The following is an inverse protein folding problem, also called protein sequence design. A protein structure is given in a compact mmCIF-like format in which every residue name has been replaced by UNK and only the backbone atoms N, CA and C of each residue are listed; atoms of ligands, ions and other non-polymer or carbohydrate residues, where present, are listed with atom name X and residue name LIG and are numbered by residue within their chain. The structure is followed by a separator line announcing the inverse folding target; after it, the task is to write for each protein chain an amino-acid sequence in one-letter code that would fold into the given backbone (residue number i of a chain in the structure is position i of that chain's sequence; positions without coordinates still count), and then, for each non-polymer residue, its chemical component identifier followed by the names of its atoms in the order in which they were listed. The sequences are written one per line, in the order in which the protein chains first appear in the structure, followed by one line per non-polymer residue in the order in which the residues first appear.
data_IF_567086853216
#
_entry.id   IF_567086853216
#
_cell.length_a   1.000
_cell.length_b   1.000
_cell.length_c   1.000
_cell.angle_alpha   90.00
_cell.angle_beta   90.00
_cell.angle_gamma   90.00
#
_symmetry.space_group_name_H-M   'P 1'
#
loop_
_entity.id
_entity.type
_entity.pdbx_description
1 polymer ?
#
# COMPACT_ATOMS: atom_id res chain seq x y z
N UNK A 1 7.09 -6.99 -12.82
CA UNK A 1 5.54 -7.95 -12.20
C UNK A 1 6.30 -8.87 -11.38
N UNK A 2 6.40 -9.06 -9.95
CA UNK A 2 6.38 -9.90 -9.32
C UNK A 2 5.27 -10.40 -8.85
N UNK A 3 4.83 -11.93 -9.51
CA UNK A 3 3.82 -12.29 -9.18
C UNK A 3 3.49 -12.65 -7.57
N UNK A 4 2.75 -11.79 -6.90
CA UNK A 4 3.24 -12.48 -5.32
C UNK A 4 2.67 -14.22 -5.05
N UNK A 5 2.40 -14.86 -5.96
CA UNK A 5 1.93 -16.29 -5.82
C UNK A 5 3.79 -16.81 -6.42
N UNK A 6 4.77 -15.85 -6.85
CA UNK A 6 5.86 -16.61 -7.07
C UNK A 6 6.54 -15.76 -6.02
N UNK A 7 6.44 -15.41 -5.20
CA UNK A 7 7.52 -14.82 -4.06
C UNK A 7 8.20 -16.23 -3.08
N UNK A 8 9.43 -15.80 -3.85
CA UNK A 8 10.48 -17.41 -3.11
C UNK A 8 10.30 -18.51 -4.28
N UNK A 9 9.44 -18.26 -5.07
CA UNK A 9 9.68 -19.76 -6.12
C UNK A 9 9.69 -18.40 -7.56
N UNK A 10 11.10 -19.08 -8.14
CA UNK A 10 11.21 -18.68 -9.31
C UNK A 10 11.28 -19.79 -10.80
N UNK A 11 11.33 -19.21 -12.17
CA UNK A 11 11.15 -19.79 -13.29
C UNK A 11 12.24 -20.15 -13.66
N UNK A 12 13.30 -21.67 -13.63
CA UNK A 12 14.46 -21.55 -14.13
C UNK A 12 14.42 -21.98 -15.65
N UNK A 13 14.60 -21.14 -17.00
CA UNK A 13 14.34 -21.47 -18.04
C UNK A 13 16.10 -21.76 -18.84
N UNK A 14 16.38 -22.92 -18.98
CA UNK A 14 17.63 -23.79 -19.35
C UNK A 14 17.34 -23.89 -21.00
N UNK A 15 17.63 -22.81 -21.88
CA UNK A 15 17.60 -22.82 -22.73
C UNK A 15 18.99 -24.00 -23.58
N UNK A 16 19.59 -24.15 -22.68
CA UNK A 16 20.74 -25.50 -23.67
C UNK A 16 20.03 -26.78 -22.92
N UNK A 17 19.20 -26.89 -22.16
CA UNK A 17 18.43 -28.45 -21.68
C UNK A 17 17.33 -28.36 -21.30
N UNK A 18 16.06 -28.09 -21.89
CA UNK A 18 14.92 -27.95 -22.19
C UNK A 18 14.38 -29.02 -21.43
N UNK A 19 14.56 -29.96 -20.94
CA UNK A 19 14.62 -31.33 -20.18
C UNK A 19 14.69 -30.68 -18.62
N UNK A 20 15.73 -29.76 -17.85
CA UNK A 20 15.93 -29.20 -16.89
C UNK A 20 15.15 -27.96 -16.59
N UNK A 21 14.75 -27.71 -17.46
CA UNK A 21 13.65 -26.55 -17.27
C UNK A 21 12.56 -26.81 -15.85
N UNK A 22 12.46 -26.12 -14.93
CA UNK A 22 11.95 -25.93 -14.11
C UNK A 22 11.47 -24.65 -12.91
N UNK A 23 11.09 -25.07 -12.00
CA UNK A 23 10.98 -24.28 -10.77
C UNK A 23 11.27 -24.01 -9.38
N UNK A 24 12.13 -22.97 -9.15
CA UNK A 24 13.00 -23.55 -7.94
C UNK A 24 12.60 -22.45 -6.93
N UNK A 25 12.27 -22.94 -5.80
CA UNK A 25 11.93 -22.22 -4.41
C UNK A 25 13.44 -22.06 -3.55
N UNK A 26 13.47 -20.80 -3.22
CA UNK A 26 14.33 -20.19 -2.72
C UNK A 26 13.95 -19.16 -1.21
N UNK A 27 13.82 -19.91 -0.01
CA UNK A 27 13.09 -19.37 0.97
C UNK A 27 14.44 -18.48 2.26
N UNK A 28 14.41 -17.36 2.38
CA UNK A 28 15.27 -17.26 3.40
C UNK A 28 14.71 -16.78 4.76
N UNK A 29 15.70 -16.69 5.89
CA UNK A 29 15.66 -16.32 6.97
C UNK A 29 16.75 -16.05 7.84
N UNK A 30 16.80 -15.06 8.51
CA UNK A 30 18.67 -14.66 9.34
C UNK A 30 19.43 -14.80 8.26
N UNK A 31 19.32 -14.45 6.92
CA UNK A 31 20.46 -14.47 6.26
C UNK A 31 20.59 -15.40 5.57
N UNK A 32 20.22 -17.08 6.08
CA UNK A 32 20.39 -18.08 5.71
C UNK A 32 18.97 -18.57 4.74
N UNK A 33 19.74 -19.49 3.66
CA UNK A 33 18.50 -20.00 3.51
C UNK A 33 17.87 -21.31 3.50
N UNK A 34 16.74 -20.99 3.82
CA UNK A 34 15.89 -22.27 4.83
C UNK A 34 15.23 -23.20 3.33
N UNK A 35 15.16 -22.71 2.73
CA UNK A 35 14.84 -23.51 1.35
C UNK A 35 15.25 -22.93 0.48
N UNK A 36 15.73 -24.29 -0.43
CA UNK A 36 15.99 -24.21 -1.55
C UNK A 36 16.31 -25.72 -2.18
N UNK A 37 14.95 -25.42 -3.04
CA UNK A 37 14.72 -26.57 -3.72
C UNK A 37 14.84 -26.62 -5.70
N UNK A 38 14.80 -27.40 -6.48
CA UNK A 38 14.78 -27.52 -7.76
C UNK A 38 13.79 -28.27 -8.16
N UNK A 39 12.62 -28.28 -8.87
CA UNK A 39 11.34 -29.06 -9.36
C UNK A 39 11.02 -28.75 -11.08
N UNK A 40 11.83 -30.10 -11.16
CA UNK A 40 12.22 -29.65 -12.81
C UNK A 40 10.74 -30.37 -13.37
N UNK A 41 10.53 -29.34 -14.61
CA UNK A 41 9.08 -29.79 -15.39
C UNK A 41 9.24 -31.48 -15.61
N UNK A 42 10.08 -32.10 -16.05
CA UNK A 42 10.12 -33.64 -16.96
C UNK A 42 9.66 -34.31 -15.35
N UNK A 43 10.12 -34.17 -14.09
CA UNK A 43 9.61 -34.84 -13.14
C UNK A 43 8.38 -34.59 -12.71
N UNK A 44 7.54 -33.92 -12.68
CA UNK A 44 6.05 -33.34 -12.26
C UNK A 44 5.05 -33.42 -13.91
N UNK A 45 5.48 -33.86 -14.73
CA UNK A 45 4.50 -34.21 -16.17
C UNK A 45 3.91 -32.77 -16.48
N UNK A 46 5.13 -31.80 -16.71
CA UNK A 46 4.88 -30.27 -17.21
C UNK A 46 5.35 -28.98 -15.86
N UNK A 47 5.42 -27.91 -16.86
CA UNK A 47 5.49 -26.89 -16.32
C UNK A 47 4.27 -26.05 -14.78
N UNK A 48 3.03 -26.64 -15.06
CA UNK A 48 2.14 -26.24 -14.27
C UNK A 48 1.91 -27.14 -12.95
N UNK A 49 2.43 -28.27 -13.15
CA UNK A 49 2.29 -29.80 -11.83
C UNK A 49 3.70 -29.33 -11.16
N UNK A 50 5.20 -28.84 -12.11
CA UNK A 50 6.10 -28.04 -11.37
C UNK A 50 6.02 -27.44 -10.45
N UNK A 51 5.42 -26.20 -11.27
CA UNK A 51 4.65 -24.93 -10.25
C UNK A 51 3.97 -25.06 -9.33
N UNK A 52 2.98 -25.95 -9.07
CA UNK A 52 2.32 -26.57 -8.26
C UNK A 52 2.91 -27.24 -6.62
N UNK A 53 3.70 -28.07 -7.53
CA UNK A 53 4.25 -29.02 -6.64
C UNK A 53 5.61 -27.81 -5.69
N UNK A 54 6.10 -26.96 -6.84
CA UNK A 54 7.02 -25.85 -5.68
C UNK A 54 6.60 -24.62 -5.11
N UNK A 55 4.95 -24.51 -5.31
CA UNK A 55 4.49 -23.74 -4.36
C UNK A 55 3.85 -24.77 -3.24
N UNK A 56 3.49 -25.94 -2.91
CA UNK A 56 2.99 -26.69 -1.95
C UNK A 56 4.55 -26.57 -1.04
N UNK A 57 5.65 -26.91 -1.55
CA UNK A 57 6.98 -27.36 -0.90
C UNK A 57 7.26 -25.90 0.23
N UNK A 58 7.24 -24.66 -0.94
CA UNK A 58 7.11 -23.17 -0.37
C UNK A 58 6.62 -22.60 0.67
N UNK A 59 5.47 -23.35 0.71
CA UNK A 59 3.70 -23.24 1.91
C UNK A 59 4.73 -24.46 3.01
N UNK A 60 4.47 -25.09 2.98
CA UNK A 60 5.07 -26.30 3.95
C UNK A 60 6.32 -25.56 4.43
N UNK A 61 7.51 -25.39 4.22
CA UNK A 61 8.43 -24.61 4.69
C UNK A 61 8.30 -23.02 5.18
N UNK A 62 7.72 -22.22 4.18
CA UNK A 62 7.53 -21.32 5.11
C UNK A 62 6.77 -21.64 6.42
N UNK A 63 5.66 -21.94 6.35
CA UNK A 63 5.26 -22.65 8.16
C UNK A 63 5.84 -22.90 9.18
N UNK A 64 6.88 -24.31 8.56
CA UNK A 64 8.14 -24.58 9.63
C UNK A 64 8.71 -23.87 9.86
N UNK A 65 9.39 -22.88 9.17
CA UNK A 65 10.19 -21.90 9.40
C UNK A 65 9.58 -20.54 10.26
N UNK A 66 8.43 -20.38 9.79
CA UNK A 66 7.25 -19.29 10.33
C UNK A 66 7.97 -17.89 9.72
N UNK A 67 8.53 -18.12 8.36
CA UNK A 67 8.39 -17.28 7.24
C UNK A 67 7.01 -16.69 6.99
N UNK A 68 7.02 -15.53 7.48
CA UNK A 68 5.73 -14.59 6.49
C UNK A 68 5.90 -14.60 4.99
N UNK A 69 4.82 -15.64 4.18
CA UNK A 69 4.92 -14.66 3.29
C UNK A 69 4.08 -14.01 2.85
N UNK A 70 4.46 -12.69 2.26
CA UNK A 70 3.33 -11.90 1.88
C UNK A 70 2.13 -12.46 1.18
N UNK A 71 1.08 -12.75 1.95
CA UNK A 71 0.17 -13.03 1.05
C UNK A 71 -0.10 -11.81 0.46
N UNK A 72 -0.78 -12.35 -0.85
CA UNK A 72 -1.77 -11.69 -1.83
C UNK A 72 -2.60 -10.49 -0.92
N UNK A 73 -2.02 -9.06 -0.63
CA UNK A 73 -3.31 -8.22 0.50
C UNK A 73 -4.23 -8.02 -0.94
N UNK A 74 -5.31 -8.70 -0.38
CA UNK A 74 -6.27 -8.20 -1.74
C UNK A 74 -7.13 -6.76 -1.13
N UNK A 75 -6.96 -5.79 0.23
CA UNK A 75 -7.49 -4.55 0.50
C UNK A 75 -7.39 -3.53 -0.74
N UNK A 76 -7.78 -2.69 -0.87
CA UNK A 76 -8.32 -1.83 -2.07
C UNK A 76 -6.80 -0.94 -2.28
N UNK A 77 -5.86 -0.86 -0.81
CA UNK A 77 -5.02 0.22 -1.07
C UNK A 77 -4.09 -0.33 -1.79
N UNK A 78 -3.63 -2.22 -1.79
CA UNK A 78 -3.10 -3.04 -2.36
C UNK A 78 -3.44 -3.39 -3.70
N UNK A 79 -4.75 -3.41 -4.00
CA UNK A 79 -4.72 -3.49 -5.37
C UNK A 79 -4.16 -2.16 -5.72
N UNK A 80 -4.61 -0.68 -5.90
CA UNK A 80 -4.08 0.10 -6.10
C UNK A 80 -3.30 0.31 -6.41
N UNK A 81 -1.92 0.30 -5.34
CA UNK A 81 -0.68 0.23 -5.58
C UNK A 81 -0.36 -0.74 -6.66
N UNK A 82 -0.89 -1.31 -6.48
CA UNK A 82 -0.21 -3.11 -7.67
C UNK A 82 -0.31 -2.28 -9.04
N UNK A 83 -1.82 -1.85 -9.28
CA UNK A 83 -1.86 -1.53 -10.51
C UNK A 83 -1.03 0.08 -10.86
N UNK A 84 -0.69 0.50 -10.17
CA UNK A 84 -0.04 1.81 -10.46
C UNK A 84 1.67 1.47 -10.44
N UNK A 85 1.96 -0.15 -10.09
CA UNK A 85 2.76 -0.40 -10.40
C UNK A 85 3.96 0.26 -8.96
N UNK A 86 3.54 0.46 -8.47
CA UNK A 86 4.51 1.13 -6.69
C UNK A 86 4.47 0.10 -6.04
N UNK A 87 5.82 0.22 -5.04
CA UNK A 87 5.89 -0.26 -3.87
C UNK A 87 5.58 0.20 -2.59
N UNK A 88 5.06 -0.80 -1.53
CA UNK A 88 4.94 0.25 -0.38
C UNK A 88 5.80 1.27 0.34
N UNK A 89 6.97 0.66 0.03
CA UNK A 89 7.89 2.17 0.45
C UNK A 89 7.86 3.19 -0.31
N UNK A 90 7.44 3.27 -1.36
CA UNK A 90 7.13 4.14 -2.80
C UNK A 90 6.14 4.86 -2.33
N UNK A 91 4.91 4.08 -1.90
CA UNK A 91 3.59 5.24 -1.80
C UNK A 91 3.72 5.58 -0.01
N UNK A 92 3.94 4.69 0.83
CA UNK A 92 5.01 5.14 1.96
C UNK A 92 5.48 6.66 2.02
N UNK A 93 6.15 7.03 1.51
CA UNK A 93 7.36 8.18 1.16
C UNK A 93 6.04 9.22 0.13
N UNK A 94 5.08 9.23 -0.46
CA UNK A 94 4.39 9.67 -0.98
C UNK A 94 3.36 10.26 -0.28
N UNK A 95 2.68 9.50 0.86
CA UNK A 95 1.76 9.65 1.94
C UNK A 95 2.79 9.91 3.21
N UNK A 96 3.53 10.39 3.35
CA UNK A 96 5.19 10.75 4.27
C UNK A 96 4.51 9.46 5.70
N UNK A 97 4.60 8.45 5.62
CA UNK A 97 4.36 7.45 6.50
C UNK A 97 5.20 6.22 6.76
N UNK A 98 5.12 5.30 7.60
CA UNK A 98 6.04 4.27 7.39
C UNK A 98 5.64 3.02 6.66
N UNK A 99 6.51 2.42 5.84
CA UNK A 99 6.00 1.11 5.41
C UNK A 99 5.28 0.38 6.07
N UNK A 100 5.38 -0.02 7.32
CA UNK A 100 4.91 -0.54 8.12
C UNK A 100 3.23 -0.08 8.41
N UNK A 101 3.34 0.75 8.18
CA UNK A 101 1.79 1.59 8.30
C UNK A 101 0.89 1.32 7.41
N UNK A 102 1.76 1.44 5.82
CA UNK A 102 1.14 0.70 4.59
C UNK A 102 0.71 -0.68 4.67
N UNK A 103 1.31 -1.71 4.99
CA UNK A 103 1.34 -2.87 5.42
C UNK A 103 -0.07 -3.25 6.35
N UNK A 104 0.05 -2.30 7.31
CA UNK A 104 -1.18 -2.80 8.50
C UNK A 104 -2.67 -1.77 7.84
N UNK A 105 -2.68 -1.33 6.76
CA UNK A 105 -3.38 -0.63 5.74
C UNK A 105 -4.03 -1.49 4.94
N UNK A 106 -2.78 -2.13 4.18
CA UNK A 106 -3.23 -3.28 3.21
C UNK A 106 -3.80 -4.88 3.83
N UNK A 107 -3.68 -5.02 5.09
CA UNK A 107 -3.93 -6.02 5.94
C UNK A 107 -5.60 -5.64 6.42
N UNK A 108 -6.00 -4.40 6.76
CA UNK A 108 -7.27 -4.10 7.35
C UNK A 108 -7.54 -3.13 7.17
N UNK A 109 -8.08 -2.16 7.63
CA UNK A 109 -8.79 -0.76 7.87
C UNK A 109 -7.66 0.20 6.95
N UNK A 110 -8.22 0.72 5.72
CA UNK A 110 -7.41 2.22 5.26
C UNK A 110 -8.94 2.80 5.80
N UNK A 111 -8.44 4.38 5.99
CA UNK A 111 -8.98 5.02 6.14
C UNK A 111 -9.93 5.64 4.86
N UNK A 112 -10.86 6.23 4.65
CA UNK A 112 -11.57 6.43 3.34
C UNK A 112 -10.69 7.65 2.74
N UNK A 113 -10.63 8.67 3.30
CA UNK A 113 -9.71 9.54 2.56
C UNK A 113 -8.18 9.47 2.16
N UNK A 114 -7.63 8.27 2.93
CA UNK A 114 -6.22 7.59 2.77
C UNK A 114 -6.20 6.68 1.12
N UNK A 115 -7.74 6.46 1.09
CA UNK A 115 -7.92 5.62 -0.22
C UNK A 115 -8.08 6.17 -1.13
N UNK A 116 -8.65 7.16 -1.27
CA UNK A 116 -8.83 8.20 -2.15
C UNK A 116 -7.93 9.26 -2.68
N UNK A 117 -6.75 9.66 -1.60
CA UNK A 117 -5.58 9.87 -1.77
C UNK A 117 -4.88 9.38 -2.51
N UNK A 118 -4.82 8.37 -1.92
CA UNK A 118 -3.77 7.73 -3.20
C UNK A 118 -4.08 7.07 -4.27
N UNK A 119 -5.38 6.96 -4.91
CA UNK A 119 -6.13 7.08 -6.30
C UNK A 119 -5.58 8.26 -6.94
N UNK A 120 -5.90 9.15 -6.23
CA UNK A 120 -6.06 10.93 -6.68
C UNK A 120 -4.05 10.98 -7.18
N UNK A 121 -3.40 10.14 -6.22
CA UNK A 121 -1.89 10.85 -6.48
C UNK A 121 -1.36 9.69 -7.31
N UNK A 122 -1.64 8.69 -7.51
CA UNK A 122 -1.15 7.07 -8.28
C UNK A 122 -1.90 7.83 -9.59
N UNK A 123 -2.94 8.16 -10.02
CA UNK A 123 -3.52 8.62 -11.37
C UNK A 123 -2.88 9.76 -11.48
N UNK A 124 -2.02 10.37 -10.85
CA UNK A 124 -1.65 12.20 -10.97
C UNK A 124 -2.32 12.64 -11.09
N UNK A 125 -3.81 12.59 -11.07
CA UNK A 125 -4.77 13.57 -10.24
C UNK A 125 -4.13 14.98 -9.76
N UNK A 126 -3.29 14.38 -8.43
CA UNK A 126 -2.74 15.34 -7.56
C UNK A 126 -1.15 14.79 -7.86
N UNK A 127 -0.37 16.51 -7.87
CA UNK A 127 1.11 16.45 -7.44
C UNK A 127 1.36 16.37 -6.37
N UNK A 128 2.35 15.23 -6.05
CA UNK A 128 2.56 15.37 -4.59
C UNK A 128 3.42 16.70 -3.84
N UNK A 129 2.84 17.01 -3.31
CA UNK A 129 3.04 17.96 -2.19
C UNK A 129 3.86 18.49 -1.49
N UNK A 130 5.19 19.15 -2.04
CA UNK A 130 6.35 19.18 -1.31
C UNK A 130 6.31 20.50 0.06
N UNK A 131 5.48 20.94 0.10
CA UNK A 131 5.54 22.34 1.20
C UNK A 131 5.01 21.72 2.64
N UNK A 132 5.87 22.32 3.26
CA UNK A 132 4.99 22.29 5.03
C UNK A 132 3.65 23.33 5.01
N UNK A 133 2.30 22.44 5.39
CA UNK A 133 1.46 22.73 5.73
C UNK A 133 1.59 22.93 7.23
N UNK A 134 1.69 24.32 7.77
CA UNK A 134 1.98 24.59 9.11
C UNK A 134 -0.03 24.76 9.78
N UNK A 135 -0.23 24.86 11.48
CA UNK A 135 -1.41 24.89 11.92
C UNK A 135 -2.35 25.56 12.07
N UNK A 136 -1.57 27.05 11.47
CA UNK A 136 -2.55 28.32 10.46
C UNK A 136 -2.99 27.87 9.05
N UNK A 137 -2.60 27.14 8.08
CA UNK A 137 -2.67 26.28 7.37
C UNK A 137 -3.78 25.86 7.44
N UNK A 138 -3.45 24.76 8.44
CA UNK A 138 -4.71 23.64 8.54
C UNK A 138 -6.39 24.20 9.13
N UNK A 139 -6.16 25.65 9.45
CA UNK A 139 -7.11 25.72 9.91
C UNK A 139 -7.85 27.07 8.36
N UNK A 140 -6.96 27.69 8.08
CA UNK A 140 -7.10 28.23 6.82
C UNK A 140 -8.00 27.61 5.69
N UNK A 141 -7.26 26.43 4.98
CA UNK A 141 -7.71 25.26 4.25
C UNK A 141 -9.13 25.12 4.67
N UNK A 142 -9.36 24.30 6.27
CA UNK A 142 -10.42 23.77 6.60
C UNK A 142 -11.03 25.19 6.85
N UNK A 143 -11.92 26.35 6.94
CA UNK A 143 -12.23 27.17 6.88
C UNK A 143 -12.46 28.19 5.97
N UNK A 144 -11.98 28.32 5.00
CA UNK A 144 -11.99 29.26 3.66
C UNK A 144 -12.43 28.28 2.20
N UNK A 145 -11.42 27.08 2.39
CA UNK A 145 -11.43 26.23 0.90
C UNK A 145 -13.12 25.46 1.47
N UNK A 146 -13.16 24.41 2.83
CA UNK A 146 -13.69 23.35 2.90
C UNK A 146 -14.93 23.95 3.29
N UNK A 147 -14.81 24.98 3.75
CA UNK A 147 -15.92 25.41 4.86
C UNK A 147 -16.34 24.73 5.78
N UNK A 148 -15.28 23.72 6.58
CA UNK A 148 -15.92 22.76 7.37
C UNK A 148 -15.42 23.28 8.86
N UNK A 149 -16.36 22.40 9.63
CA UNK A 149 -15.70 22.54 11.40
C UNK A 149 -15.26 21.32 11.41
N UNK A 150 -14.08 21.83 12.25
CA UNK A 150 -13.29 20.91 13.13
C UNK A 150 -13.83 19.28 13.22
N UNK A 151 -15.06 19.31 13.56
CA UNK A 151 -16.05 17.88 13.58
C UNK A 151 -15.77 17.58 12.27
N UNK A 152 -16.10 18.35 11.41
CA UNK A 152 -16.39 17.80 10.04
C UNK A 152 -15.08 17.10 9.03
N UNK A 153 -14.12 17.94 9.80
CA UNK A 153 -12.57 17.25 8.89
C UNK A 153 -12.22 16.32 9.77
N UNK A 154 -12.32 16.26 11.45
CA UNK A 154 -12.25 15.01 12.07
C UNK A 154 -12.83 13.32 11.78
N UNK A 155 -14.16 14.07 11.28
CA UNK A 155 -14.44 12.80 10.81
C UNK A 155 -14.19 12.20 9.30
N UNK A 156 -13.86 13.34 8.19
CA UNK A 156 -13.11 12.86 6.93
C UNK A 156 -12.16 11.88 6.98
N UNK A 157 -11.39 12.72 7.97
CA UNK A 157 -9.92 11.72 7.98
C UNK A 157 -10.01 11.00 9.33
N UNK A 158 -11.19 10.14 9.58
CA UNK A 158 -11.18 9.15 10.65
C UNK A 158 -10.37 9.46 12.11
N UNK A 159 -10.60 10.65 12.59
CA UNK A 159 -9.79 11.09 13.85
C UNK A 159 -10.60 11.82 14.67
N UNK A 160 -10.19 11.91 15.82
CA UNK A 160 -10.93 12.78 16.92
C UNK A 160 -10.23 14.01 16.74
N UNK A 161 -11.79 14.75 16.77
CA UNK A 161 -11.93 15.74 17.02
C UNK A 161 -10.53 16.81 18.31
N UNK A 162 -10.58 15.92 18.98
CA UNK A 162 -9.62 17.52 19.77
C UNK A 162 -8.28 17.09 18.87
N UNK A 163 -7.88 16.00 18.28
CA UNK A 163 -6.74 16.23 17.14
C UNK A 163 -6.59 17.32 16.51
N UNK A 164 -7.67 17.74 15.97
CA UNK A 164 -7.49 18.68 14.66
C UNK A 164 -7.37 20.17 15.40
N UNK A 165 -7.95 20.20 16.67
CA UNK A 165 -7.83 21.47 17.48
C UNK A 165 -6.41 21.38 18.08
N UNK A 166 -5.54 20.59 18.31
CA UNK A 166 -4.04 20.72 18.45
C UNK A 166 -3.01 20.55 17.30
N UNK A 167 -3.51 20.51 16.13
CA UNK A 167 -3.06 20.61 14.99
C UNK A 167 -3.09 22.11 14.45
N UNK A 168 -4.45 23.17 14.75
CA UNK A 168 -4.35 23.90 14.16
C UNK A 168 -3.66 24.85 15.29
N UNK A 169 -3.45 24.78 16.69
CA UNK A 169 -2.89 25.90 17.19
C UNK A 169 -1.29 25.44 17.78
N UNK A 170 -0.59 24.10 17.12
CA UNK A 170 0.53 23.67 16.48
C UNK A 170 0.82 22.59 17.83
N UNK A 171 0.02 22.58 19.26
CA UNK A 171 0.00 21.89 19.99
C UNK A 171 0.64 20.10 19.73
N UNK A 172 0.34 19.78 18.58
CA UNK A 172 0.85 18.67 17.93
C UNK A 172 1.05 18.56 16.50
N UNK A 173 1.73 17.98 15.59
CA UNK A 173 2.04 17.52 14.50
C UNK A 173 0.93 16.82 13.78
N UNK A 174 0.36 17.16 12.46
CA UNK A 174 -0.27 16.36 12.11
C UNK A 174 0.29 15.22 11.71
N UNK A 175 -0.62 13.69 11.45
CA UNK A 175 0.07 12.78 10.78
C UNK A 175 0.88 13.22 9.25
N UNK A 176 1.54 12.64 8.55
CA UNK A 176 2.10 12.94 6.97
C UNK A 176 1.10 13.05 6.72
N UNK A 177 0.22 11.91 6.12
CA UNK A 177 -0.46 11.73 5.28
C UNK A 177 -1.89 13.03 5.27
N UNK A 178 -2.29 13.37 6.03
CA UNK A 178 -3.00 14.57 6.53
C UNK A 178 -2.68 15.53 5.93
N UNK A 179 -1.15 16.17 5.92
CA UNK A 179 -0.58 17.09 5.19
C UNK A 179 -0.98 16.87 4.56
N UNK A 180 -0.64 15.90 3.55
CA UNK A 180 -0.66 15.44 2.29
C UNK A 180 -1.80 15.64 1.80
N UNK A 181 -2.98 15.81 2.39
CA UNK A 181 -4.26 15.44 1.69
C UNK A 181 -4.93 17.08 1.81
N UNK A 182 -4.14 17.65 2.88
CA UNK A 182 -4.90 18.90 2.96
C UNK A 182 -4.06 20.17 2.45
N UNK A 183 -2.78 19.88 1.51
CA UNK A 183 -2.04 20.42 0.13
C UNK A 183 -2.82 20.21 -0.64
N UNK A 184 -2.98 18.88 -1.02
CA UNK A 184 -3.82 18.50 -1.95
C UNK A 184 -5.15 19.24 -2.08
N UNK A 185 -6.06 18.89 -1.16
CA UNK A 185 -7.01 19.79 -0.69
C UNK A 185 -7.15 21.48 -1.38
N UNK A 186 -5.78 22.14 -0.74
CA UNK A 186 -5.01 23.57 -1.02
C UNK A 186 -4.78 23.70 -2.29
N UNK A 187 -4.42 22.80 -3.59
CA UNK A 187 -4.01 22.81 -4.44
C UNK A 187 -4.75 22.49 -5.84
N UNK A 188 -6.27 22.36 -5.03
CA UNK A 188 -7.79 22.41 -5.79
C UNK A 188 -7.89 21.35 -6.13
N UNK A 189 -7.44 20.14 -5.50
CA UNK A 189 -7.67 18.61 -5.16
C UNK A 189 -9.38 18.92 -4.59
N UNK A 190 -10.66 18.38 -5.29
CA UNK A 190 -11.89 18.29 -4.95
C UNK A 190 -12.13 17.17 -4.59
N UNK A 191 -12.37 16.19 -3.86
CA UNK A 191 -12.61 14.59 -4.18
C UNK A 191 -14.40 14.51 -4.70
N UNK A 192 -14.77 15.77 -4.82
CA UNK A 192 -16.23 15.44 -5.24
C UNK A 192 -17.05 15.98 -3.80
N UNK A 193 -16.99 16.96 -3.10
CA UNK A 193 -17.44 17.30 -2.02
C UNK A 193 -19.01 17.89 -2.49
N UNK A 194 -19.61 17.05 -3.05
CA UNK A 194 -21.06 17.60 -3.66
C UNK A 194 -22.27 16.61 -2.18
N UNK A 195 -21.58 17.90 -1.08
CA UNK A 195 -23.11 17.70 -0.37
C UNK A 195 -24.36 18.60 -1.62
N UNK A 196 -24.83 18.42 -1.67
CA UNK A 196 -26.45 18.44 -1.38
C UNK A 196 -27.02 19.00 -0.59
N UNK A 197 -26.49 20.47 -0.86
CA UNK A 197 -27.64 21.25 0.32
C UNK A 197 -28.43 21.98 -0.87
N UNK A 198 -29.04 21.35 -1.64
CA UNK A 198 -30.88 21.49 -2.22
C UNK A 198 -31.43 20.60 -1.04
N UNK A 199 -32.19 20.46 -0.85
CA UNK A 199 -33.63 21.43 -0.82
C UNK A 199 -33.83 22.07 0.30
N UNK A 200 -34.51 23.43 0.22
CA UNK A 200 -35.59 23.87 0.90
C UNK A 200 -36.44 23.74 0.15
#
# INVERSE_FOLDING_TARGET
MTDPELQGITRDHRAAAPSDAGWRVRLMKDSQFVADRHFRDQAYGGPQRAKKAARCYRDDMAKEHSIVLTAASNGDLAVLRRGAGQTQRDLAQILRVSSSQIAKWERGAVPGAVLSLAGALLSQQVVCPTAEITGDDIRRIRTQILKWTQQQLAAELDRAYAAVGQWERGGRRAPGWVLVYLQAVNDGWNREHSTESSSA
#
